data_IF_114216046781
#
_entry.id   IF_114216046781
#
_cell.length_a   1.000
_cell.length_b   1.000
_cell.length_c   1.000
_cell.angle_alpha   90.00
_cell.angle_beta   90.00
_cell.angle_gamma   90.00
#
_symmetry.space_group_name_H-M   'P 1'
#
loop_
_entity.id
_entity.type
_entity.pdbx_description
1 polymer ?
#
# COMPACT_ATOMS: atom_id res chain seq x y z
N UNK A 1 -55.63 12.26 -24.99
CA UNK A 1 -55.26 11.87 -23.58
C UNK A 1 -53.84 11.92 -23.80
N UNK A 2 -52.96 13.39 -23.72
CA UNK A 2 -51.70 13.11 -23.92
C UNK A 2 -50.44 13.43 -22.83
N UNK A 3 -50.35 12.07 -22.69
CA UNK A 3 -49.17 12.16 -21.22
C UNK A 3 -48.19 12.70 -21.60
N UNK A 4 -47.39 13.52 -20.74
CA UNK A 4 -46.38 14.43 -20.94
C UNK A 4 -45.32 13.28 -19.66
N UNK A 5 -44.08 13.41 -20.64
CA UNK A 5 -43.27 12.27 -19.24
C UNK A 5 -42.83 13.35 -18.27
N UNK A 6 -42.39 12.41 -17.57
CA UNK A 6 -42.27 13.22 -16.08
C UNK A 6 -40.79 13.16 -16.47
N UNK A 7 -40.42 14.31 -16.92
CA UNK A 7 -38.59 14.70 -16.69
C UNK A 7 -38.61 14.41 -15.09
N UNK A 8 -37.75 13.45 -14.72
CA UNK A 8 -37.14 13.09 -13.02
C UNK A 8 -36.06 14.13 -13.42
N UNK A 9 -35.73 15.37 -12.74
CA UNK A 9 -34.94 16.18 -11.97
C UNK A 9 -33.53 15.67 -11.90
N UNK A 10 -32.86 14.70 -12.22
CA UNK A 10 -31.76 14.38 -11.81
C UNK A 10 -30.93 15.61 -11.20
N UNK A 11 -30.61 15.47 -10.20
CA UNK A 11 -29.63 16.62 -9.07
C UNK A 11 -28.41 16.26 -9.58
N UNK A 12 -28.33 17.59 -10.29
CA UNK A 12 -26.95 18.27 -10.96
C UNK A 12 -25.74 17.89 -9.72
N UNK A 13 -25.28 17.01 -9.95
CA UNK A 13 -23.96 16.61 -9.00
C UNK A 13 -23.22 17.80 -9.70
N UNK A 14 -22.48 18.80 -8.56
CA UNK A 14 -21.33 19.68 -9.16
C UNK A 14 -20.33 19.37 -9.27
N UNK A 15 -19.67 18.97 -10.13
CA UNK A 15 -18.48 18.30 -10.47
C UNK A 15 -17.87 19.11 -9.97
N UNK A 16 -16.68 19.40 -8.93
CA UNK A 16 -15.59 20.16 -8.19
C UNK A 16 -14.00 19.12 -8.29
N UNK A 17 -13.31 19.70 -9.55
CA UNK A 17 -12.22 18.91 -10.00
C UNK A 17 -10.93 19.46 -8.98
N UNK A 18 -11.18 20.18 -7.86
CA UNK A 18 -10.18 21.00 -7.12
C UNK A 18 -9.69 19.78 -5.86
N UNK A 19 -10.55 18.16 -5.45
CA UNK A 19 -10.11 17.58 -5.07
C UNK A 19 -9.26 16.61 -4.14
N UNK A 20 -8.46 16.13 -5.44
CA UNK A 20 -7.42 15.38 -5.40
C UNK A 20 -6.38 15.35 -4.46
N UNK A 21 -5.27 16.74 -4.77
CA UNK A 21 -4.38 16.83 -3.77
C UNK A 21 -4.67 17.07 -2.15
N UNK A 22 -6.11 17.44 -2.36
CA UNK A 22 -5.87 17.91 -0.50
C UNK A 22 -6.38 16.24 0.11
N UNK A 23 -7.34 16.06 -0.73
CA UNK A 23 -7.45 14.19 -0.56
C UNK A 23 -6.17 13.41 -0.16
N UNK A 24 -5.34 13.85 -1.44
CA UNK A 24 -3.62 12.55 -0.77
C UNK A 24 -3.19 13.06 -0.26
N UNK A 25 -2.81 14.01 0.55
CA UNK A 25 -2.12 14.97 1.98
C UNK A 25 -2.57 14.52 2.99
N UNK A 26 -4.67 15.09 3.48
CA UNK A 26 -5.17 13.98 4.57
C UNK A 26 -4.59 12.70 4.16
N UNK A 27 -4.75 11.96 3.53
CA UNK A 27 -4.45 10.55 3.19
C UNK A 27 -3.23 10.57 4.05
N UNK A 28 -1.99 10.91 3.88
CA UNK A 28 -0.47 10.95 3.89
C UNK A 28 -0.72 11.14 5.99
N UNK A 29 -1.15 12.54 5.56
CA UNK A 29 -1.37 12.98 7.02
C UNK A 29 -1.75 11.78 8.06
N UNK A 30 -2.75 11.48 7.67
CA UNK A 30 -4.08 10.38 8.74
C UNK A 30 -3.40 9.42 8.95
N UNK A 31 -2.61 8.65 7.91
CA UNK A 31 -2.04 7.15 7.94
C UNK A 31 -0.73 7.84 8.91
N UNK A 32 0.40 8.92 8.79
CA UNK A 32 0.92 9.09 9.50
C UNK A 32 1.24 9.31 10.90
N UNK A 33 -0.22 10.27 11.28
CA UNK A 33 -0.39 10.08 12.57
C UNK A 33 -0.71 8.67 13.11
N UNK A 34 -1.80 8.22 11.95
CA UNK A 34 -1.89 6.52 12.90
C UNK A 34 -0.75 5.52 12.95
N UNK A 35 0.20 5.80 12.05
CA UNK A 35 1.53 4.71 12.22
C UNK A 35 2.14 5.28 13.51
N UNK A 36 2.57 6.36 13.98
CA UNK A 36 3.16 6.77 15.18
C UNK A 36 2.40 6.74 16.39
N UNK A 37 1.18 7.04 16.46
CA UNK A 37 0.14 6.65 17.45
C UNK A 37 0.31 4.42 17.71
N UNK A 38 0.59 4.20 16.65
CA UNK A 38 0.45 2.78 16.52
C UNK A 38 1.87 2.45 17.20
N UNK A 39 2.72 2.65 16.54
CA UNK A 39 4.12 2.62 17.12
C UNK A 39 4.41 3.12 18.72
N UNK A 40 3.66 3.97 19.25
CA UNK A 40 3.75 4.60 20.52
C UNK A 40 2.80 3.98 21.58
N UNK A 41 1.77 2.78 21.26
CA UNK A 41 0.79 2.48 21.65
C UNK A 41 1.28 0.94 21.80
N UNK A 42 2.83 0.41 20.79
CA UNK A 42 3.09 -0.73 20.73
C UNK A 42 2.77 -1.78 21.99
N UNK A 43 3.39 -1.33 23.06
CA UNK A 43 3.27 -1.74 24.42
C UNK A 43 1.98 -2.58 25.01
N UNK A 44 0.82 -1.98 24.55
CA UNK A 44 -0.65 -2.41 24.98
C UNK A 44 -1.47 -2.89 23.69
N UNK A 45 -0.37 -3.43 22.67
CA UNK A 45 -1.27 -4.61 22.14
C UNK A 45 -0.67 -6.17 21.93
N UNK A 46 -0.05 -6.12 23.13
CA UNK A 46 -0.01 -7.33 23.59
C UNK A 46 -1.21 -8.74 23.84
N UNK A 47 -2.65 -8.17 24.10
CA UNK A 47 -3.81 -8.50 24.28
C UNK A 47 -4.31 -8.91 22.49
N UNK A 48 -3.73 -8.24 21.49
CA UNK A 48 -4.60 -8.23 20.09
C UNK A 48 -3.78 -9.08 19.61
N UNK A 49 -2.03 -9.74 19.84
CA UNK A 49 -0.95 -10.32 19.18
C UNK A 49 -2.20 -11.73 19.90
N UNK A 50 -2.34 -11.85 21.59
CA UNK A 50 -2.56 -13.24 21.74
C UNK A 50 -4.11 -13.38 21.50
N UNK A 51 -5.12 -12.39 21.12
CA UNK A 51 -6.12 -12.50 20.80
C UNK A 51 -6.17 -13.27 19.03
N UNK A 52 -5.44 -12.50 18.22
CA UNK A 52 -5.25 -13.31 16.72
C UNK A 52 -4.63 -14.60 16.99
N UNK A 53 -3.69 -14.95 17.87
CA UNK A 53 -3.16 -16.32 18.15
C UNK A 53 -4.43 -17.28 18.45
N UNK A 54 -5.14 -16.96 19.35
CA UNK A 54 -6.48 -17.65 19.67
C UNK A 54 -7.22 -17.90 18.79
N UNK A 55 -7.71 -16.86 18.01
CA UNK A 55 -8.38 -17.13 16.56
C UNK A 55 -8.06 -17.85 15.65
N UNK A 56 -6.69 -18.14 15.04
CA UNK A 56 -5.83 -19.02 14.75
C UNK A 56 -5.77 -19.84 14.99
N UNK A 57 -5.83 -20.54 16.43
CA UNK A 57 -5.81 -21.97 16.68
C UNK A 57 -7.09 -22.30 16.92
N UNK A 58 -8.33 -21.40 16.62
CA UNK A 58 -9.72 -21.81 17.00
C UNK A 58 -9.63 -22.45 15.12
N UNK A 59 -9.38 -21.79 13.85
CA UNK A 59 -9.57 -21.83 12.77
C UNK A 59 -8.84 -23.28 12.41
N UNK A 60 -7.75 -23.31 12.95
CA UNK A 60 -6.68 -24.12 12.78
C UNK A 60 -7.32 -25.49 12.94
N UNK A 61 -8.22 -25.42 14.45
CA UNK A 61 -9.05 -26.52 15.18
C UNK A 61 -10.32 -27.18 14.06
N UNK A 62 -10.75 -25.81 13.93
CA UNK A 62 -12.09 -26.15 13.16
C UNK A 62 -11.42 -26.68 11.25
N UNK A 63 -10.20 -26.60 11.15
CA UNK A 63 -9.96 -27.81 9.72
C UNK A 63 -9.49 -28.77 10.11
N UNK A 64 -9.38 -29.70 11.89
CA UNK A 64 -9.00 -30.53 11.65
C UNK A 64 -7.42 -30.85 12.28
N UNK A 65 -7.07 -29.51 12.59
CA UNK A 65 -5.55 -29.57 13.18
C UNK A 65 -6.01 -29.51 14.59
N UNK A 66 -4.92 -29.72 15.62
CA UNK A 66 -4.30 -29.66 16.93
C UNK A 66 -3.33 -29.29 17.30
N UNK A 67 -3.77 -27.53 16.95
CA UNK A 67 -2.73 -26.35 17.39
C UNK A 67 -2.88 -26.31 18.82
N UNK A 68 -1.68 -26.22 19.16
CA UNK A 68 -1.46 -25.68 20.82
C UNK A 68 -1.00 -24.16 20.89
N UNK A 69 -2.30 -23.38 21.36
CA UNK A 69 -1.81 -21.97 22.04
C UNK A 69 -1.47 -21.44 23.32
N UNK A 70 -0.36 -20.50 22.74
CA UNK A 70 0.02 -20.19 24.03
C UNK A 70 0.55 -18.91 23.66
N UNK A 71 -0.22 -17.83 25.38
CA UNK A 71 -0.25 -16.45 24.56
C UNK A 71 -0.08 -16.08 22.97
N UNK A 72 0.59 -15.73 22.64
CA UNK A 72 1.10 -15.45 21.40
C UNK A 72 1.50 -16.51 20.29
N UNK A 73 2.30 -17.37 20.74
CA UNK A 73 2.20 -18.79 20.33
C UNK A 73 1.48 -18.92 19.60
N UNK A 74 1.44 -19.82 18.82
CA UNK A 74 1.15 -20.93 18.06
C UNK A 74 1.67 -22.04 17.34
N UNK A 75 1.46 -23.15 18.38
CA UNK A 75 2.18 -24.61 17.63
C UNK A 75 2.07 -25.48 16.88
N UNK A 76 2.01 -25.91 16.01
CA UNK A 76 1.76 -27.21 15.27
C UNK A 76 2.50 -28.22 14.46
N UNK A 77 2.42 -29.40 15.04
CA UNK A 77 3.14 -30.84 14.55
C UNK A 77 5.30 -30.07 14.70
N UNK A 78 5.37 -29.60 15.87
CA UNK A 78 6.59 -29.23 15.72
C UNK A 78 7.20 -27.71 15.67
N UNK A 79 6.16 -27.21 14.60
CA UNK A 79 6.17 -25.94 13.84
C UNK A 79 6.19 -25.18 15.04
N UNK A 80 6.36 -23.59 15.01
CA UNK A 80 6.21 -22.86 15.83
C UNK A 80 6.28 -21.15 15.49
N UNK A 81 4.71 -20.39 15.44
CA UNK A 81 5.12 -19.30 15.14
C UNK A 81 4.74 -18.38 16.61
N UNK A 82 5.28 -17.00 16.10
CA UNK A 82 4.68 -16.43 17.08
C UNK A 82 4.15 -14.90 16.48
N UNK A 83 2.83 -14.87 16.86
CA UNK A 83 2.48 -13.63 16.75
C UNK A 83 2.46 -12.19 16.79
N UNK A 84 3.05 -11.28 16.16
CA UNK A 84 3.70 -10.05 16.14
C UNK A 84 2.63 -9.12 15.79
N UNK A 85 3.04 -7.95 16.43
CA UNK A 85 1.98 -6.55 15.94
C UNK A 85 2.15 -6.66 14.37
N UNK A 86 3.07 -7.00 13.61
CA UNK A 86 3.46 -6.63 12.28
C UNK A 86 2.41 -7.94 11.68
N UNK A 87 2.39 -8.82 12.20
CA UNK A 87 1.32 -10.22 12.07
C UNK A 87 -0.29 -9.73 11.88
N UNK A 88 -0.71 -8.67 13.00
CA UNK A 88 -1.63 -8.78 13.06
C UNK A 88 -2.43 -7.89 12.03
N UNK A 89 -3.58 -7.68 12.28
CA UNK A 89 -4.11 -6.77 10.86
C UNK A 89 -4.39 -5.02 10.98
N UNK A 90 -3.70 -4.45 12.36
CA UNK A 90 -3.89 -3.62 12.81
C UNK A 90 -2.80 -2.38 11.86
N UNK A 91 -1.68 -2.59 11.15
CA UNK A 91 -1.17 -1.68 10.11
C UNK A 91 -1.70 -1.56 8.75
N UNK A 92 -2.52 -3.03 8.58
CA UNK A 92 -3.34 -2.95 7.15
C UNK A 92 -5.00 -2.22 7.39
N UNK A 93 -5.55 -2.20 8.50
CA UNK A 93 -6.78 -1.25 8.97
C UNK A 93 -6.34 0.23 8.77
N UNK A 94 -5.31 0.30 9.74
CA UNK A 94 -4.99 1.72 10.01
C UNK A 94 -4.71 2.22 8.43
N UNK A 95 -3.84 1.42 7.39
CA UNK A 95 -3.85 2.05 6.32
C UNK A 95 -4.95 2.78 5.36
N UNK A 96 -5.71 1.41 5.85
CA UNK A 96 -7.11 1.29 5.16
C UNK A 96 -8.40 2.54 5.22
N UNK A 97 -8.37 2.68 7.18
CA UNK A 97 -9.04 3.55 7.17
C UNK A 97 -8.50 5.29 7.26
N UNK A 98 -6.70 5.63 6.88
CA UNK A 98 -6.33 6.54 6.85
C UNK A 98 -7.14 6.95 4.90
N UNK A 99 -7.01 5.81 4.07
CA UNK A 99 -7.95 6.01 3.04
C UNK A 99 -9.15 6.81 3.25
N UNK A 100 -10.00 5.94 3.72
CA UNK A 100 -11.50 6.11 4.03
C UNK A 100 -11.71 7.57 4.38
N UNK A 101 -10.95 7.54 5.62
CA UNK A 101 -11.21 9.04 6.22
C UNK A 101 -10.84 10.70 5.71
N UNK A 102 -9.56 10.18 4.37
CA UNK A 102 -8.98 11.17 3.66
C UNK A 102 -9.90 11.27 3.02
N UNK A 103 -11.20 10.42 2.46
CA UNK A 103 -12.07 10.68 1.34
C UNK A 103 -13.64 11.60 1.83
N UNK A 104 -13.92 12.46 1.27
CA UNK A 104 -15.49 12.83 1.28
C UNK A 104 -16.58 11.99 1.27
N UNK A 105 -17.26 11.93 2.53
CA UNK A 105 -18.11 10.64 2.53
C UNK A 105 -18.92 11.04 4.20
N UNK A 106 -20.74 11.15 3.58
CA UNK A 106 -21.59 11.06 4.75
C UNK A 106 -20.73 9.99 6.20
N UNK A 107 -21.26 10.85 7.47
CA UNK A 107 -20.63 9.78 8.45
C UNK A 107 -21.15 8.55 8.62
N UNK A 108 -22.10 7.98 8.10
CA UNK A 108 -23.13 6.56 8.11
C UNK A 108 -21.82 5.73 7.32
N UNK A 109 -21.84 6.37 5.75
CA UNK A 109 -20.55 5.46 4.69
C UNK A 109 -19.37 5.27 5.31
N UNK A 110 -18.73 5.91 6.06
CA UNK A 110 -17.83 6.43 6.72
C UNK A 110 -17.41 5.43 7.72
N UNK A 111 -18.33 5.61 8.26
CA UNK A 111 -18.49 4.54 9.68
C UNK A 111 -18.46 2.47 9.24
N UNK A 112 -19.46 2.58 8.20
CA UNK A 112 -19.72 1.32 7.81
C UNK A 112 -18.63 0.96 6.85
N UNK A 113 -17.69 1.73 6.46
CA UNK A 113 -17.00 1.30 5.32
C UNK A 113 -15.43 1.08 6.59
N UNK A 114 -15.42 1.80 7.22
CA UNK A 114 -14.25 1.74 8.47
C UNK A 114 -14.41 0.39 8.83
N UNK A 115 -15.38 0.06 9.58
CA UNK A 115 -16.18 -1.11 10.00
C UNK A 115 -15.81 -2.42 8.58
N UNK A 116 -16.47 -2.26 7.93
CA UNK A 116 -16.88 -3.29 6.78
C UNK A 116 -15.42 -3.97 6.31
N UNK A 117 -14.37 -2.74 5.70
CA UNK A 117 -12.78 -3.20 5.92
C UNK A 117 -12.23 -3.85 6.53
N UNK A 118 -12.25 -2.56 7.98
CA UNK A 118 -11.68 -3.93 9.14
C UNK A 118 -11.96 -5.62 9.85
N UNK A 119 -13.43 -5.75 8.93
CA UNK A 119 -13.91 -6.95 9.67
C UNK A 119 -12.83 -7.78 8.11
N UNK A 120 -12.94 -7.22 7.37
CA UNK A 120 -12.81 -8.20 5.72
C UNK A 120 -11.42 -8.29 5.67
N UNK A 121 -10.42 -6.75 5.98
CA UNK A 121 -8.71 -7.28 6.14
C UNK A 121 -8.59 -8.63 7.17
N UNK A 122 -9.16 -7.94 8.58
CA UNK A 122 -9.09 -9.28 9.91
C UNK A 122 -9.16 -10.61 9.60
N UNK A 123 -10.02 -10.59 8.55
CA UNK A 123 -10.62 -12.31 7.98
C UNK A 123 -9.78 -12.75 7.02
N UNK A 124 -9.02 -11.79 6.35
CA UNK A 124 -8.09 -12.29 5.21
C UNK A 124 -6.62 -12.66 6.28
N UNK A 125 -6.63 -11.93 7.37
CA UNK A 125 -4.76 -11.79 7.96
C UNK A 125 -5.12 -13.30 8.89
N UNK A 126 -6.40 -14.03 9.17
CA UNK A 126 -6.46 -14.65 9.78
C UNK A 126 -6.68 -15.68 9.28
N UNK A 127 -7.14 -16.12 7.85
CA UNK A 127 -6.92 -17.10 7.06
C UNK A 127 -5.46 -17.05 6.74
N UNK A 128 -4.93 -16.08 6.40
CA UNK A 128 -3.19 -15.82 5.75
C UNK A 128 -2.55 -16.68 6.79
N UNK A 129 -3.02 -16.07 8.35
CA UNK A 129 -1.64 -16.62 9.37
C UNK A 129 -1.92 -18.33 9.52
N UNK A 130 -3.14 -18.59 9.24
CA UNK A 130 -3.86 -20.35 9.38
C UNK A 130 -2.88 -20.71 8.51
N UNK A 131 -3.32 -20.36 7.34
CA UNK A 131 -2.61 -21.22 5.82
C UNK A 131 -1.21 -21.22 6.69
N UNK A 132 -0.39 -20.24 6.55
CA UNK A 132 0.98 -20.02 6.51
C UNK A 132 1.49 -21.39 8.11
N UNK A 133 0.49 -20.98 8.97
CA UNK A 133 0.77 -21.64 9.75
C UNK A 133 0.70 -23.90 9.78
N UNK A 134 0.00 -23.57 9.01
CA UNK A 134 -0.67 -25.02 8.33
C UNK A 134 0.53 -25.51 7.77
N UNK A 135 0.99 -24.81 6.81
CA UNK A 135 1.99 -25.16 5.70
C UNK A 135 3.39 -25.19 6.49
N UNK A 136 3.69 -24.87 7.35
CA UNK A 136 5.22 -24.50 7.88
C UNK A 136 5.62 -25.78 8.65
N UNK A 137 4.99 -26.54 8.94
CA UNK A 137 5.76 -27.86 9.19
C UNK A 137 6.01 -28.83 7.91
N UNK A 138 5.29 -28.85 6.71
CA UNK A 138 5.64 -29.55 5.53
C UNK A 138 6.93 -28.76 4.56
N UNK A 139 6.94 -27.47 4.62
CA UNK A 139 7.57 -26.67 3.73
C UNK A 139 8.83 -26.51 4.23
N UNK A 140 9.86 -26.54 3.18
CA UNK A 140 11.38 -25.82 3.72
C UNK A 140 11.27 -24.55 3.72
N UNK A 141 12.72 -24.34 4.62
CA UNK A 141 12.48 -22.36 5.30
C UNK A 141 12.08 -21.25 4.44
N UNK A 142 13.27 -21.66 3.37
CA UNK A 142 13.16 -20.57 2.71
C UNK A 142 11.39 -20.40 1.64
N UNK A 143 11.19 -21.45 1.17
CA UNK A 143 9.39 -21.75 0.99
C UNK A 143 8.84 -20.96 1.81
N UNK A 144 8.91 -21.29 3.14
CA UNK A 144 7.60 -20.44 3.98
C UNK A 144 8.44 -18.71 4.12
N UNK A 145 9.67 -18.56 4.53
CA UNK A 145 9.69 -17.41 3.86
C UNK A 145 9.30 -16.39 2.75
N UNK A 146 9.38 -16.94 1.94
CA UNK A 146 8.51 -16.29 0.89
C UNK A 146 6.65 -16.40 0.79
N UNK A 147 6.02 -17.78 1.20
CA UNK A 147 4.79 -17.66 1.67
C UNK A 147 4.41 -16.62 2.81
N UNK A 148 5.59 -16.74 3.85
CA UNK A 148 5.16 -15.73 5.05
C UNK A 148 5.29 -14.13 4.17
N UNK A 149 6.01 -14.36 3.97
CA UNK A 149 6.65 -12.60 4.31
C UNK A 149 5.97 -12.30 2.70
N UNK A 150 6.48 -12.81 1.30
CA UNK A 150 5.74 -12.16 0.25
C UNK A 150 4.43 -12.22 -0.17
N UNK A 151 3.98 -13.67 -0.04
CA UNK A 151 2.81 -13.37 -0.52
C UNK A 151 1.50 -12.99 0.88
N UNK A 152 2.44 -13.92 1.80
CA UNK A 152 1.40 -12.13 2.77
C UNK A 152 1.03 -11.40 3.00
N UNK A 153 2.49 -10.41 2.66
CA UNK A 153 1.93 -9.17 2.99
C UNK A 153 2.08 -8.58 1.85
N UNK A 154 2.57 -9.01 0.12
CA UNK A 154 1.58 -8.28 -0.83
C UNK A 154 0.12 -8.61 -1.18
N UNK A 155 -0.20 -9.85 -0.65
CA UNK A 155 -1.68 -9.87 -1.08
C UNK A 155 -2.66 -9.24 0.07
N UNK A 156 -1.73 -9.03 1.46
CA UNK A 156 -2.47 -8.31 2.41
C UNK A 156 -2.80 -6.86 1.44
N UNK A 157 -1.76 -6.04 1.37
CA UNK A 157 -1.45 -4.92 0.39
C UNK A 157 -2.64 -4.62 -0.80
N UNK A 158 -2.16 -5.57 -1.54
CA UNK A 158 -3.50 -5.76 -2.29
C UNK A 158 -4.85 -6.09 -2.10
N UNK A 159 -5.26 -6.14 -0.88
CA UNK A 159 -6.67 -6.45 -0.22
C UNK A 159 -6.65 -5.13 0.01
N UNK A 160 -5.71 -4.60 0.54
CA UNK A 160 -6.19 -2.72 1.24
C UNK A 160 -6.33 -2.06 -0.18
N UNK A 161 -5.37 -1.87 -0.87
CA UNK A 161 -6.03 -1.17 -2.44
C UNK A 161 -7.45 -1.92 -2.90
N UNK A 162 -7.78 -3.42 -2.27
CA UNK A 162 -9.21 -3.88 -2.82
C UNK A 162 -10.31 -3.33 -2.24
N UNK A 163 -9.61 -3.09 -0.99
CA UNK A 163 -11.03 -2.66 -0.09
C UNK A 163 -11.23 -0.91 0.13
N UNK A 164 -9.93 -0.34 0.08
CA UNK A 164 -9.93 1.15 -0.54
C UNK A 164 -10.90 1.02 -1.89
N UNK A 165 -10.49 1.10 -3.00
CA UNK A 165 -11.36 0.68 -3.96
C UNK A 165 -12.73 0.04 -4.28
N UNK A 166 -13.07 -0.40 -3.61
CA UNK A 166 -14.38 -1.20 -3.72
C UNK A 166 -15.52 -0.18 -2.57
N UNK A 167 -14.75 0.34 -1.69
CA UNK A 167 -15.53 1.65 -1.00
C UNK A 167 -15.53 3.01 -1.66
N UNK A 168 -14.21 3.03 -2.12
CA UNK A 168 -14.69 4.07 -2.90
C UNK A 168 -15.23 4.13 -4.16
N UNK A 169 -15.77 3.39 -5.03
CA UNK A 169 -16.66 3.01 -5.78
C UNK A 169 -18.19 3.11 -4.91
N UNK A 170 -17.96 2.14 -4.09
CA UNK A 170 -19.70 2.38 -3.14
C UNK A 170 -20.00 4.29 -2.79
N UNK A 171 -18.64 4.78 -1.89
CA UNK A 171 -18.96 6.02 -2.13
C UNK A 171 -19.10 7.05 -3.25
N UNK A 172 -18.53 7.06 -4.12
CA UNK A 172 -18.61 8.08 -4.97
C UNK A 172 -19.16 7.28 -6.34
N UNK A 173 -19.18 6.01 -6.91
CA UNK A 173 -19.20 5.78 -8.19
C UNK A 173 -18.59 5.14 -9.14
N UNK A 174 -17.30 5.03 -8.38
CA UNK A 174 -15.80 5.25 -9.36
C UNK A 174 -16.04 3.85 -10.14
N UNK A 175 -14.83 3.78 -10.87
CA UNK A 175 -14.75 2.67 -11.83
C UNK A 175 -14.69 1.13 -11.19
N UNK A 176 -15.14 0.31 -11.98
CA UNK A 176 -14.87 -1.14 -11.19
C UNK A 176 -13.54 -1.38 -11.06
N UNK A 177 -12.95 -2.30 -9.54
CA UNK A 177 -11.77 -2.06 -9.26
C UNK A 177 -11.33 -3.68 -9.60
N UNK A 178 -12.24 -4.50 -10.05
CA UNK A 178 -11.64 -6.04 -10.33
C UNK A 178 -11.00 -5.74 -11.79
N UNK A 179 -10.98 -5.11 -12.83
CA UNK A 179 -9.94 -5.23 -13.84
C UNK A 179 -8.28 -4.48 -13.28
N UNK A 180 -8.70 -3.64 -12.99
CA UNK A 180 -7.12 -3.14 -12.10
C UNK A 180 -6.62 -4.00 -11.04
N UNK A 181 -7.16 -4.43 -10.50
CA UNK A 181 -6.59 -5.35 -9.36
C UNK A 181 -6.45 -6.64 -10.02
N UNK A 182 -6.89 -7.18 -10.77
CA UNK A 182 -6.11 -8.48 -12.03
C UNK A 182 -5.23 -8.18 -12.66
N UNK A 183 -4.82 -7.16 -13.24
CA UNK A 183 -3.33 -6.55 -13.71
C UNK A 183 -2.72 -6.55 -12.76
N UNK A 184 -3.18 -5.15 -11.71
CA UNK A 184 -2.15 -5.23 -10.58
C UNK A 184 -1.44 -6.50 -10.06
N UNK A 185 -2.06 -7.81 -9.98
CA UNK A 185 -2.24 -8.83 -9.34
C UNK A 185 -0.71 -9.60 -10.19
N UNK A 186 -1.23 -9.63 -11.51
CA UNK A 186 -0.71 -10.54 -12.18
C UNK A 186 0.92 -9.68 -12.75
N UNK A 187 0.81 -8.21 -12.30
CA UNK A 187 2.04 -7.48 -12.73
C UNK A 187 3.32 -7.71 -11.45
N UNK A 188 2.36 -7.60 -10.30
CA UNK A 188 3.22 -8.13 -8.88
C UNK A 188 3.81 -9.33 -8.70
N UNK A 189 2.76 -10.42 -9.23
CA UNK A 189 3.68 -11.79 -9.15
C UNK A 189 4.60 -11.97 -10.42
N UNK A 190 4.50 -11.50 -12.03
CA UNK A 190 5.28 -11.00 -12.52
C UNK A 190 6.66 -10.21 -12.53
N UNK A 191 7.02 -9.57 -11.64
CA UNK A 191 8.00 -8.67 -11.05
C UNK A 191 8.92 -9.09 -10.00
N UNK A 192 7.81 -10.13 -8.94
CA UNK A 192 8.20 -10.70 -7.84
C UNK A 192 9.40 -11.77 -7.76
N UNK A 193 9.19 -12.96 -8.99
CA UNK A 193 10.22 -13.83 -8.97
C UNK A 193 11.48 -13.38 -9.27
N UNK A 194 11.88 -12.48 -10.43
CA UNK A 194 12.91 -11.47 -10.64
C UNK A 194 13.40 -11.46 -9.44
N UNK A 195 12.41 -10.22 -8.72
CA UNK A 195 12.68 -9.70 -7.68
C UNK A 195 13.39 -9.82 -6.56
N UNK A 196 13.28 -11.76 -6.37
CA UNK A 196 13.56 -12.40 -5.14
C UNK A 196 14.95 -12.69 -5.19
N UNK A 197 15.43 -12.91 -7.03
CA UNK A 197 16.89 -13.41 -7.57
C UNK A 197 17.62 -11.84 -7.20
N UNK A 198 17.26 -10.61 -7.80
CA UNK A 198 17.66 -9.35 -7.66
C UNK A 198 18.13 -8.46 -6.10
N UNK A 199 17.01 -9.18 -5.18
CA UNK A 199 17.25 -8.54 -4.00
C UNK A 199 18.15 -8.02 -3.18
N UNK A 200 19.08 -9.51 -3.31
CA UNK A 200 20.26 -9.43 -2.63
C UNK A 200 21.56 -8.53 -3.41
N UNK A 201 21.67 -8.59 -4.38
CA UNK A 201 22.39 -7.70 -5.28
C UNK A 201 22.04 -6.24 -5.29
N UNK A 202 20.65 -5.99 -4.71
CA UNK A 202 20.31 -4.92 -4.81
C UNK A 202 20.32 -4.11 -3.11
N UNK A 203 20.41 -5.03 -1.92
CA UNK A 203 20.71 -4.85 -0.69
C UNK A 203 22.02 -4.97 -0.28
N UNK A 204 23.00 -5.45 -1.22
CA UNK A 204 24.40 -5.17 -1.31
C UNK A 204 24.86 -4.15 -1.94
N UNK A 205 23.96 -3.22 -2.62
CA UNK A 205 24.12 -1.88 -3.19
C UNK A 205 23.83 -0.90 -2.13
N UNK A 206 22.46 -1.36 -1.38
CA UNK A 206 22.56 -0.30 -0.84
C UNK A 206 23.60 0.07 0.82
N UNK A 207 23.76 -1.16 0.90
CA UNK A 207 24.42 -1.40 1.83
C UNK A 207 25.87 -1.03 1.69
N UNK A 208 26.67 -1.23 0.30
CA UNK A 208 27.71 -0.60 -0.13
C UNK A 208 27.69 0.79 0.21
N UNK A 209 26.65 2.02 -0.32
CA UNK A 209 26.21 3.44 -0.28
C UNK A 209 26.19 3.55 1.41
N UNK A 210 25.66 3.28 2.74
CA UNK A 210 25.57 2.92 3.60
C UNK A 210 27.18 3.49 4.34
N UNK A 211 27.98 2.22 3.62
CA UNK A 211 29.68 2.06 4.08
C UNK A 211 30.45 3.40 3.74
N UNK A 212 30.24 3.63 2.17
CA UNK A 212 30.84 4.27 1.88
C UNK A 212 30.52 5.87 2.70
N UNK A 213 29.15 6.35 2.15
CA UNK A 213 28.74 7.40 3.64
C UNK A 213 29.32 7.60 4.99
N UNK A 214 29.05 6.44 5.69
CA UNK A 214 29.87 6.27 7.19
C UNK A 214 31.79 6.31 7.08
N UNK A 215 32.28 5.46 5.72
CA UNK A 215 33.41 6.23 5.54
C UNK A 215 33.96 7.54 5.63
N UNK A 216 33.31 8.15 4.87
CA UNK A 216 33.37 9.90 4.79
C UNK A 216 33.29 10.77 5.42
N UNK A 217 32.19 10.17 6.53
CA UNK A 217 31.90 11.01 7.84
C UNK A 217 32.50 10.75 8.59
N UNK A 218 32.93 9.42 8.74
CA UNK A 218 33.80 8.91 10.37
C UNK A 218 35.47 8.15 9.31
N UNK A 219 35.94 8.86 8.81
CA UNK A 219 37.58 8.42 8.43
C UNK A 219 38.36 7.28 9.07
N UNK A 220 38.43 5.83 8.53
CA UNK A 220 39.07 5.08 9.46
C UNK A 220 37.94 4.23 9.70
N UNK A 221 36.63 4.02 9.69
CA UNK A 221 35.84 3.72 10.52
C UNK A 221 35.04 2.63 9.48
N UNK A 222 35.03 1.16 9.43
CA UNK A 222 34.98 0.15 8.77
C UNK A 222 33.40 -0.25 8.72
N UNK A 223 32.10 0.18 8.00
CA UNK A 223 31.25 -0.89 8.49
C UNK A 223 31.21 -2.05 8.31
N UNK A 224 30.96 -3.12 8.83
CA UNK A 224 30.65 -4.23 8.77
C UNK A 224 28.70 -4.66 8.52
N UNK A 225 28.11 -4.88 7.66
CA UNK A 225 26.66 -4.91 7.70
C UNK A 225 26.75 -6.90 7.42
N UNK A 226 26.72 -7.84 8.23
CA UNK A 226 26.73 -8.73 8.20
C UNK A 226 25.47 -8.80 7.07
N UNK A 227 24.89 -10.31 6.08
CA UNK A 227 23.95 -10.42 5.12
C UNK A 227 23.38 -11.65 5.54
N UNK A 228 22.46 -11.76 6.93
CA UNK A 228 22.18 -13.21 7.46
C UNK A 228 21.25 -13.72 7.12
N UNK A 229 20.51 -13.02 6.38
CA UNK A 229 19.04 -13.47 5.36
C UNK A 229 18.77 -13.71 3.75
N UNK A 230 18.22 -14.26 3.50
CA UNK A 230 17.77 -14.71 1.86
C UNK A 230 17.42 -13.70 1.70
N UNK A 231 16.32 -13.48 2.26
CA UNK A 231 15.60 -12.31 1.73
C UNK A 231 15.17 -11.53 2.91
N UNK A 232 15.24 -10.25 1.72
CA UNK A 232 14.91 -8.69 2.97
C UNK A 232 13.31 -8.90 2.40
N UNK A 233 12.86 -8.53 3.37
CA UNK A 233 11.74 -8.27 3.17
C UNK A 233 11.01 -7.00 3.34
N UNK A 234 11.38 -5.58 3.94
CA UNK A 234 11.46 -4.43 3.27
C UNK A 234 11.87 -3.64 1.73
N UNK A 235 11.60 -4.65 1.31
CA UNK A 235 12.04 -4.20 -0.36
C UNK A 235 11.02 -4.42 -1.02
N UNK A 236 9.96 -5.28 -0.53
CA UNK A 236 8.64 -5.80 -1.77
C UNK A 236 8.18 -4.67 -1.87
N UNK A 237 8.23 -3.83 -1.35
CA UNK A 237 7.05 -2.78 -1.69
C UNK A 237 7.58 -1.99 -3.42
N UNK A 238 9.14 -2.26 -3.79
CA UNK A 238 8.94 -1.98 -5.11
C UNK A 238 8.42 -2.87 -5.63
N UNK A 239 8.66 -3.87 -5.90
CA UNK A 239 7.48 -4.86 -7.21
C UNK A 239 5.98 -4.70 -7.12
N UNK A 240 5.39 -4.14 -5.70
CA UNK A 240 4.36 -3.66 -5.69
C UNK A 240 4.21 -2.64 -6.15
N UNK A 241 4.94 -1.34 -5.80
CA UNK A 241 4.71 -0.03 -6.52
C UNK A 241 4.73 -0.18 -7.96
N UNK A 242 6.09 -1.16 -8.34
CA UNK A 242 5.92 -1.33 -9.94
C UNK A 242 4.28 -1.86 -10.70
N UNK A 243 3.93 -2.68 -9.96
CA UNK A 243 2.88 -3.04 -10.21
C UNK A 243 1.18 -2.30 -10.37
N UNK A 244 1.31 -1.30 -9.42
CA UNK A 244 0.52 0.01 -9.23
C UNK A 244 0.35 0.94 -9.91
N UNK A 245 1.72 1.07 -10.58
CA UNK A 245 1.75 2.11 -11.64
C UNK A 245 2.09 1.37 -12.90
N UNK A 246 1.66 0.40 -13.20
CA UNK A 246 1.91 -0.64 -14.50
C UNK A 246 0.74 -0.76 -14.96
N UNK A 247 -0.20 -0.98 -13.48
CA UNK A 247 -1.49 -1.37 -13.90
C UNK A 247 -2.69 -0.51 -14.14
N UNK A 248 -2.13 1.04 -13.55
CA UNK A 248 -2.77 2.55 -13.82
C UNK A 248 -2.81 2.38 -15.34
N UNK A 249 -4.30 3.19 -15.76
CA UNK A 249 -4.71 3.27 -17.34
C UNK A 249 -4.24 4.66 -17.62
N UNK A 250 -4.25 5.06 -19.37
CA UNK A 250 -3.55 6.59 -19.41
C UNK A 250 -2.32 6.74 -19.08
N UNK A 251 -1.32 6.50 -18.58
CA UNK A 251 0.02 6.72 -18.63
C UNK A 251 0.36 6.92 -20.18
N UNK A 252 0.85 7.85 -20.81
CA UNK A 252 1.89 7.25 -21.79
C UNK A 252 3.31 7.05 -21.27
N UNK A 253 3.80 5.56 -22.46
CA UNK A 253 4.69 5.57 -21.83
C UNK A 253 5.73 6.01 -21.26
N UNK A 254 6.42 6.65 -21.89
CA UNK A 254 7.72 7.85 -21.44
C UNK A 254 7.80 8.18 -19.76
N UNK A 255 6.50 9.20 -19.76
CA UNK A 255 5.44 9.53 -18.32
C UNK A 255 6.13 8.32 -17.54
N UNK A 256 5.21 6.70 -18.03
CA UNK A 256 4.75 6.12 -16.83
C UNK A 256 6.82 5.64 -16.69
N UNK A 257 7.56 5.24 -17.74
CA UNK A 257 8.94 5.28 -17.17
C UNK A 257 9.30 6.10 -16.17
N UNK A 258 9.39 7.63 -16.28
CA UNK A 258 9.90 8.20 -15.54
C UNK A 258 9.76 8.24 -14.19
N UNK A 259 8.12 7.80 -14.12
CA UNK A 259 7.25 7.61 -12.83
C UNK A 259 8.00 6.79 -11.85
N UNK A 260 8.05 5.52 -13.17
CA UNK A 260 8.35 4.11 -12.55
C UNK A 260 9.99 4.67 -11.47
N UNK A 261 10.94 5.21 -12.68
CA UNK A 261 12.20 5.20 -12.58
C UNK A 261 12.52 6.39 -10.92
N UNK A 262 11.50 7.40 -11.25
CA UNK A 262 11.52 8.50 -10.26
C UNK A 262 11.58 7.95 -9.10
N UNK A 263 9.88 6.92 -8.89
CA UNK A 263 9.62 6.22 -7.94
C UNK A 263 10.47 5.26 -7.02
N UNK A 264 11.00 4.68 -7.59
CA UNK A 264 12.27 3.32 -7.37
C UNK A 264 13.18 4.24 -7.17
N UNK A 265 14.16 5.31 -7.52
CA UNK A 265 14.90 5.96 -6.77
C UNK A 265 14.61 6.48 -5.52
N UNK A 266 13.54 6.82 -5.58
CA UNK A 266 12.78 7.48 -4.03
C UNK A 266 12.62 6.57 -2.84
N UNK A 267 12.09 4.99 -3.59
CA UNK A 267 11.73 3.98 -2.00
C UNK A 267 13.58 3.11 -1.99
N UNK A 268 13.94 3.55 -2.80
CA UNK A 268 15.47 3.08 -2.66
C UNK A 268 16.67 4.33 -1.75
N UNK A 269 16.07 5.62 -1.74
CA UNK A 269 16.25 6.45 -1.16
C UNK A 269 16.12 6.44 0.23
N UNK A 270 14.67 6.07 0.78
CA UNK A 270 13.82 5.48 1.80
C UNK A 270 14.48 4.38 2.60
N UNK A 271 14.74 3.36 1.55
CA UNK A 271 15.73 2.69 2.34
C UNK A 271 17.19 2.37 2.97
N UNK A 272 17.84 3.38 1.94
CA UNK A 272 19.18 4.18 2.29
C UNK A 272 18.77 5.03 3.98
N UNK A 273 17.65 5.94 4.20
CA UNK A 273 17.93 6.05 5.49
C UNK A 273 16.91 5.09 6.38
N UNK A 274 16.54 4.46 6.13
CA UNK A 274 16.15 3.23 7.15
C UNK A 274 17.66 2.77 7.69
N UNK A 275 18.30 2.06 6.58
CA UNK A 275 19.53 1.42 6.64
C UNK A 275 20.90 2.68 7.86
N UNK A 276 21.09 3.81 7.61
CA UNK A 276 21.64 4.66 8.33
C UNK A 276 20.82 4.94 9.47
N UNK A 277 19.92 4.56 9.77
CA UNK A 277 18.95 4.94 11.04
C UNK A 277 19.27 3.47 11.98
N UNK A 278 19.37 2.51 11.12
CA UNK A 278 19.47 1.18 12.10
C UNK A 278 20.84 1.36 12.44
N UNK A 279 21.99 1.74 11.44
CA UNK A 279 23.30 1.91 12.01
C UNK A 279 23.43 2.56 13.57
N UNK A 280 23.22 4.01 12.93
CA UNK A 280 23.23 4.80 13.74
C UNK A 280 22.40 4.56 14.80
N UNK A 281 21.38 3.88 15.53
CA UNK A 281 20.99 3.39 16.18
C UNK A 281 21.54 1.71 17.01
N UNK A 282 21.94 1.06 16.37
CA UNK A 282 22.93 0.18 17.16
C UNK A 282 24.31 0.46 17.20
N UNK A 283 25.19 1.77 16.98
CA UNK A 283 25.96 2.38 17.28
C UNK A 283 26.04 2.66 18.56
N UNK A 284 24.68 3.44 18.90
CA UNK A 284 24.50 4.63 20.07
C UNK A 284 24.16 3.43 21.15
N UNK A 285 23.53 2.01 21.33
CA UNK A 285 23.12 1.47 22.18
C UNK A 285 21.95 2.00 22.79
N UNK A 286 21.32 3.03 22.14
CA UNK A 286 19.63 3.79 22.64
C UNK A 286 18.66 3.05 22.35
N UNK A 287 17.91 2.11 23.47
CA UNK A 287 16.62 1.52 22.93
C UNK A 287 15.87 2.86 22.55
N UNK A 288 15.62 3.56 23.17
CA UNK A 288 14.57 4.71 23.73
C UNK A 288 13.72 5.62 21.75
N UNK A 289 15.18 5.38 21.14
CA UNK A 289 14.92 5.32 19.53
C UNK A 289 14.57 4.46 18.70
N UNK A 290 14.23 3.20 19.35
CA UNK A 290 13.69 2.19 18.37
C UNK A 290 12.44 2.37 17.56
N UNK A 291 11.42 3.07 18.75
CA UNK A 291 10.46 3.29 18.09
C UNK A 291 10.34 4.65 16.71
N UNK A 292 10.97 5.04 16.84
CA UNK A 292 11.58 6.20 15.30
C UNK A 292 12.24 5.21 13.91
N UNK A 293 12.92 4.34 14.46
CA UNK A 293 13.50 3.20 13.54
C UNK A 293 11.81 3.09 12.72
N UNK A 294 11.34 2.01 13.75
CA UNK A 294 9.94 1.28 13.31
C UNK A 294 8.91 2.62 12.54
N UNK A 295 8.82 2.87 12.80
CA UNK A 295 8.29 4.96 12.03
C UNK A 295 8.87 4.96 10.95
N UNK A 296 9.86 4.89 10.73
CA UNK A 296 10.89 5.28 9.59
C UNK A 296 10.63 3.55 8.26
N UNK A 297 10.66 2.73 8.98
CA UNK A 297 10.08 1.26 8.42
C UNK A 297 8.88 1.34 7.78
N UNK A 298 7.96 1.28 8.80
CA UNK A 298 6.51 1.36 8.78
C UNK A 298 5.63 2.55 7.71
N UNK A 299 6.51 3.54 7.34
CA UNK A 299 6.02 4.59 6.12
C UNK A 299 6.36 4.41 5.59
N UNK A 300 8.28 3.66 5.60
CA UNK A 300 8.28 3.50 3.78
C UNK A 300 7.86 2.50 3.15
N UNK A 301 7.53 0.95 4.23
CA UNK A 301 6.71 0.14 3.53
C UNK A 301 5.34 -0.03 3.26
N UNK A 302 4.62 0.72 4.49
CA UNK A 302 3.08 0.79 4.01
C UNK A 302 2.51 2.03 3.36
N UNK A 303 3.29 3.47 3.65
CA UNK A 303 2.77 4.41 3.04
C UNK A 303 2.94 4.95 1.40
N UNK A 304 4.81 4.69 1.24
CA UNK A 304 5.01 5.69 0.28
C UNK A 304 5.07 5.00 -1.30
N UNK A 305 4.79 3.88 -1.01
CA UNK A 305 4.32 3.07 -2.74
C UNK A 305 3.04 3.56 -2.85
N UNK A 306 1.89 3.47 -2.04
CA UNK A 306 0.55 4.30 -2.13
C UNK A 306 0.34 5.85 -2.48
N UNK A 307 1.45 6.54 -1.92
CA UNK A 307 1.49 7.96 -1.79
C UNK A 307 2.33 8.41 -3.63
N UNK A 308 3.35 7.68 -3.66
CA UNK A 308 4.05 7.58 -4.92
C UNK A 308 2.94 7.49 -6.16
N UNK A 309 2.33 6.33 -6.39
CA UNK A 309 1.32 5.80 -6.95
C UNK A 309 0.04 6.89 -6.88
N UNK A 310 -0.77 7.51 -6.27
CA UNK A 310 -1.98 8.22 -6.27
C UNK A 310 -1.75 9.51 -6.59
N UNK A 311 0.00 9.95 -6.23
CA UNK A 311 0.73 11.18 -6.85
C UNK A 311 0.43 11.14 -8.40
N UNK A 312 0.83 10.09 -9.13
CA UNK A 312 0.95 9.90 -10.29
C UNK A 312 -0.08 9.82 -11.05
N UNK A 313 -1.43 8.96 -10.72
CA UNK A 313 -2.38 8.94 -10.60
C UNK A 313 -3.48 9.93 -10.69
N UNK A 314 -3.10 10.73 -9.83
CA UNK A 314 -3.94 11.93 -9.38
C UNK A 314 -4.11 13.48 -10.51
N UNK A 315 -2.62 13.19 -11.31
CA UNK A 315 -2.04 14.38 -12.27
C UNK A 315 -2.83 13.70 -13.66
N UNK A 316 -3.28 12.75 -14.20
CA UNK A 316 -3.64 12.11 -15.26
C UNK A 316 -5.15 12.59 -15.38
N UNK A 317 -6.02 12.82 -14.20
CA UNK A 317 -7.45 12.90 -14.15
C UNK A 317 -7.39 14.14 -14.57
N UNK A 318 -7.24 15.51 -14.25
CA UNK A 318 -7.03 16.42 -14.06
C UNK A 318 -7.05 16.87 -15.51
N UNK A 319 -6.27 16.18 -16.61
CA UNK A 319 -5.29 16.81 -17.76
C UNK A 319 -6.96 16.21 -18.84
N UNK A 320 -7.59 15.46 -18.54
CA UNK A 320 -8.74 14.80 -19.58
C UNK A 320 -9.90 15.84 -19.03
N UNK A 321 -9.86 16.22 -18.24
CA UNK A 321 -11.15 17.48 -17.76
C UNK A 321 -11.17 18.77 -18.07
N UNK A 322 -9.66 18.55 -18.64
CA UNK A 322 -9.46 20.11 -19.08
C UNK A 322 -10.28 20.19 -20.42
N UNK A 323 -11.40 20.35 -20.91
CA UNK A 323 -11.88 20.74 -22.58
C UNK A 323 -10.62 21.46 -23.38
N UNK A 324 -10.11 20.93 -23.80
CA UNK A 324 -10.00 21.94 -25.20
C UNK A 324 -11.00 23.13 -25.39
N UNK A 325 -11.02 23.80 -24.90
CA UNK A 325 -10.98 25.42 -25.28
C UNK A 325 -9.88 25.40 -26.17
N UNK A 326 -9.53 25.72 -27.08
CA UNK A 326 -10.86 26.56 -28.08
C UNK A 326 -9.69 26.66 -29.59
N UNK A 327 -10.13 25.64 -30.61
CA UNK A 327 -9.47 25.65 -31.45
C UNK A 327 -9.95 24.86 -32.50
N UNK A 328 -11.23 24.78 -33.15
CA UNK A 328 -12.17 24.68 -33.87
C UNK A 328 -13.37 25.19 -34.03
N UNK A 329 -13.36 26.23 -33.27
CA UNK A 329 -13.83 27.24 -34.16
C UNK A 329 -13.39 27.71 -35.63
N UNK A 330 -13.53 26.98 -36.10
CA UNK A 330 -13.73 26.80 -38.13
C UNK A 330 -14.67 28.06 -38.32
N UNK A 331 -13.90 29.27 -38.45
CA UNK A 331 -14.45 30.15 -39.02
C UNK A 331 -14.96 29.99 -40.41
N UNK A 332 -16.11 30.36 -40.66
CA UNK A 332 -17.08 30.11 -41.69
C UNK A 332 -16.63 31.85 -42.47
N UNK A 333 -15.91 31.60 -43.52
CA UNK A 333 -16.04 32.56 -44.38
C UNK A 333 -17.09 32.81 -45.12
N UNK A 334 -17.53 34.00 -45.35
CA UNK A 334 -18.77 34.73 -46.77
C UNK A 334 -19.92 33.81 -46.37
N UNK A 335 -21.05 34.58 -46.10
CA UNK A 335 -21.68 35.01 -47.33
C UNK A 335 -22.53 36.58 -46.92
N UNK A 336 -21.60 37.12 -47.74
CA UNK A 336 -22.35 38.31 -48.09
C UNK A 336 -24.19 38.36 -49.04
N UNK A 337 -24.92 39.26 -47.59
CA UNK A 337 -25.95 39.48 -48.40
C UNK A 337 -25.61 41.12 -48.89
N UNK A 338 -26.06 41.24 -50.32
CA UNK A 338 -26.36 42.89 -50.76
C UNK A 338 -27.54 43.41 -51.05
N UNK A 339 -27.58 44.76 -49.79
CA UNK A 339 -28.04 45.27 -50.36
C UNK A 339 -29.81 45.63 -50.66
N UNK A 340 -30.72 45.97 -50.14
CA UNK A 340 -31.91 46.94 -50.68
C UNK A 340 -32.42 47.51 -49.55
N UNK A 341 -32.39 48.78 -50.12
CA UNK A 341 -32.88 49.51 -49.15
C UNK A 341 -33.67 50.76 -50.70
N UNK A 342 -34.51 51.57 -50.60
CA UNK A 342 -35.64 51.67 -49.61
C UNK A 342 -37.49 51.57 -49.98
#
# INVERSE_FOLDING_TARGET
>A
MQTSPIDILQPSIPATPASGSRASFRFALLCTLFMLAAIWLEPLFAPLCRATAAQVGTLLGLAGLAPKVHGSLVTLSGFTVRIVTECSPLYACLLYWAFVLAQPASGVRTLAGLLLGALVITAANLLRISIVTAVGPVVPYFVFDVLHVYLGQVAMLMLVVASALVWSRWNTGGPAPLPFLLKAGIIATAFFVPWVIINRAYMALLDSQVAHLFSWLYPGYRLLTPRPFAIYNHTFEVPFFLALVMAGHGIQTWRRLAAVVGGVCLLAGWHILFRISHVVLSAMNVSEIMPLHQAIYLLGQFLLPFLLWLRLDGRYSRRIDSPSSAGAEASCPDKLEPNRAP
#
